data_IF_616411413713
#
_entry.id   IF_616411413713
#
_cell.length_a   1.000
_cell.length_b   1.000
_cell.length_c   1.000
_cell.angle_alpha   90.00
_cell.angle_beta   90.00
_cell.angle_gamma   90.00
#
_symmetry.space_group_name_H-M   'P 1'
#
loop_
_entity.id
_entity.type
_entity.pdbx_description
1 polymer ?
#
# COMPACT_ATOMS: atom_id res chain seq x y z
N UNK A 1 38.69 -11.34 6.11
CA UNK A 1 37.85 -11.75 4.71
C UNK A 1 36.64 -10.94 4.82
N UNK A 2 36.17 -10.14 4.10
CA UNK A 2 35.03 -9.07 4.42
C UNK A 2 34.06 -9.97 3.17
N UNK A 3 32.80 -9.69 3.72
CA UNK A 3 31.84 -10.89 2.80
C UNK A 3 31.56 -10.40 1.52
N UNK A 4 31.35 -11.07 0.97
CA UNK A 4 31.78 -10.94 -0.75
C UNK A 4 30.04 -10.08 -1.10
N UNK A 5 29.12 -10.69 -0.03
CA UNK A 5 27.77 -9.83 -0.41
C UNK A 5 27.54 -8.66 -0.07
N UNK A 6 28.29 -7.70 0.62
CA UNK A 6 28.12 -6.10 1.51
C UNK A 6 28.96 -5.67 0.15
N UNK A 7 29.96 -6.20 -0.76
CA UNK A 7 30.36 -5.60 -1.58
C UNK A 7 28.98 -4.98 -3.03
N UNK A 8 28.28 -5.99 -3.23
CA UNK A 8 27.27 -5.83 -4.33
C UNK A 8 26.54 -4.88 -4.59
N UNK A 9 26.56 -3.84 -3.19
CA UNK A 9 25.32 -2.53 -2.94
C UNK A 9 26.05 -2.01 -2.91
N UNK A 10 27.22 -1.28 -1.93
CA UNK A 10 27.91 -0.30 -2.13
C UNK A 10 27.47 0.91 -3.17
N UNK A 11 26.86 1.65 -2.15
CA UNK A 11 26.59 3.24 -2.98
C UNK A 11 25.06 3.10 -3.90
N UNK A 12 24.18 1.93 -3.74
CA UNK A 12 22.81 2.13 -4.14
C UNK A 12 21.86 2.32 -3.01
N UNK A 13 20.66 3.17 -3.29
CA UNK A 13 19.87 3.88 -2.35
C UNK A 13 19.11 2.76 -1.96
N UNK A 14 18.10 2.79 -1.29
CA UNK A 14 17.40 1.52 -0.56
C UNK A 14 16.31 1.07 -1.71
N UNK A 15 15.72 2.30 -2.36
CA UNK A 15 14.58 2.07 -3.50
C UNK A 15 15.55 1.05 -4.61
N UNK A 16 16.65 1.80 -4.83
CA UNK A 16 17.39 0.53 -6.16
C UNK A 16 17.62 -0.63 -5.59
N UNK A 17 17.62 -0.71 -4.47
CA UNK A 17 17.91 -1.89 -3.80
C UNK A 17 16.58 -3.16 -3.83
N UNK A 18 15.76 -2.53 -3.90
CA UNK A 18 14.66 -2.84 -3.99
C UNK A 18 13.55 -3.22 -5.09
N UNK A 19 14.02 -2.20 -6.23
CA UNK A 19 13.63 -2.01 -7.74
C UNK A 19 14.50 -3.15 -8.16
N UNK A 20 16.15 -3.63 -7.51
CA UNK A 20 17.40 -4.46 -8.42
C UNK A 20 16.27 -6.14 -8.16
N UNK A 21 15.90 -6.26 -6.58
CA UNK A 21 14.94 -7.28 -6.23
C UNK A 21 14.06 -8.06 -6.95
N UNK A 22 12.59 -6.75 -7.27
CA UNK A 22 11.57 -7.20 -7.64
C UNK A 22 11.68 -7.46 -9.57
N UNK A 23 13.49 -6.44 -9.72
CA UNK A 23 12.66 -7.27 -11.59
C UNK A 23 13.65 -8.41 -11.89
N UNK A 24 14.59 -8.98 -10.57
CA UNK A 24 15.66 -10.30 -10.53
C UNK A 24 14.68 -11.22 -10.15
N UNK A 25 13.96 -11.16 -9.51
CA UNK A 25 12.39 -12.26 -9.09
C UNK A 25 11.48 -12.17 -9.99
N UNK A 26 11.44 -11.49 -11.33
CA UNK A 26 10.59 -11.41 -12.25
C UNK A 26 11.43 -11.76 -13.60
N UNK A 27 12.44 -11.61 -13.80
CA UNK A 27 13.69 -12.35 -14.86
C UNK A 27 13.48 -11.69 -15.51
N UNK A 28 13.44 -10.27 -16.01
CA UNK A 28 13.26 -8.98 -16.40
C UNK A 28 14.83 -8.45 -16.60
N UNK A 29 15.25 -8.34 -17.24
CA UNK A 29 16.53 -7.81 -17.53
C UNK A 29 16.57 -6.15 -17.94
N UNK A 30 16.87 -5.38 -17.85
CA UNK A 30 16.73 -3.97 -17.91
C UNK A 30 17.38 -3.22 -19.02
N UNK A 31 18.31 -4.20 -20.12
CA UNK A 31 18.96 -3.16 -21.34
C UNK A 31 17.39 -3.42 -22.27
N UNK A 32 16.31 -3.77 -21.62
CA UNK A 32 15.40 -3.78 -22.42
C UNK A 32 14.09 -2.74 -22.49
N UNK A 33 14.53 -2.06 -21.86
CA UNK A 33 13.82 -0.49 -21.25
C UNK A 33 14.73 0.78 -21.18
N UNK A 34 14.43 1.66 -22.24
CA UNK A 34 14.96 2.75 -22.65
C UNK A 34 15.07 3.87 -21.36
N UNK A 35 13.86 3.65 -20.04
CA UNK A 35 13.77 4.47 -19.35
C UNK A 35 13.22 3.46 -18.12
N UNK A 36 13.29 4.90 -16.40
CA UNK A 36 13.39 3.75 -15.49
C UNK A 36 11.32 3.64 -15.31
N UNK A 37 10.92 4.52 -15.71
CA UNK A 37 9.69 4.76 -16.00
C UNK A 37 8.88 3.46 -16.97
N UNK A 38 9.49 3.14 -18.12
CA UNK A 38 9.00 2.32 -18.88
C UNK A 38 9.34 0.90 -18.11
N UNK A 39 10.16 0.53 -17.59
CA UNK A 39 10.17 -0.37 -16.75
C UNK A 39 9.11 -0.94 -15.85
N UNK A 40 8.54 0.03 -15.08
CA UNK A 40 7.85 0.34 -13.87
C UNK A 40 6.41 -0.13 -14.83
N UNK A 41 5.71 0.53 -15.67
CA UNK A 41 4.54 0.60 -16.61
C UNK A 41 4.86 -0.81 -17.30
N UNK A 42 5.33 -1.50 -17.28
CA UNK A 42 6.13 -2.50 -18.18
C UNK A 42 5.54 -3.57 -16.70
N UNK A 43 6.24 -3.81 -15.78
CA UNK A 43 5.77 -4.48 -14.39
C UNK A 43 4.60 -4.44 -14.06
N UNK A 44 4.03 -3.13 -13.60
CA UNK A 44 2.64 -3.17 -13.65
C UNK A 44 1.83 -3.76 -14.62
N UNK A 45 1.94 -3.23 -15.99
CA UNK A 45 1.62 -3.87 -17.36
C UNK A 45 1.49 -6.09 -16.79
N UNK A 46 2.23 -6.12 -16.49
CA UNK A 46 2.28 -7.56 -16.21
C UNK A 46 1.82 -7.99 -14.99
N UNK A 47 1.70 -7.20 -13.67
CA UNK A 47 0.42 -8.02 -12.92
C UNK A 47 -0.45 -7.54 -12.73
N UNK A 48 -0.74 -6.84 -13.70
CA UNK A 48 -2.73 -6.32 -14.00
C UNK A 48 -2.63 -7.93 -14.94
N UNK A 49 -2.18 -7.53 -16.07
CA UNK A 49 -2.56 -8.90 -16.67
C UNK A 49 -2.24 -10.09 -15.88
N UNK A 50 -1.33 -10.51 -14.94
CA UNK A 50 -1.49 -11.49 -13.77
C UNK A 50 -2.88 -11.52 -13.06
N UNK A 51 -3.27 -10.68 -12.99
CA UNK A 51 -4.55 -10.39 -11.78
C UNK A 51 -5.35 -10.55 -12.38
N UNK A 52 -5.50 -10.30 -13.87
CA UNK A 52 -6.64 -10.76 -14.84
C UNK A 52 -6.89 -12.24 -15.40
N UNK A 53 -5.66 -12.66 -14.86
CA UNK A 53 -5.40 -14.13 -15.04
C UNK A 53 -5.61 -14.84 -13.74
N UNK A 54 -6.50 -14.54 -12.72
CA UNK A 54 -6.28 -15.29 -11.60
C UNK A 54 -7.61 -15.99 -11.56
N UNK A 55 -8.04 -16.92 -10.73
CA UNK A 55 -9.21 -17.91 -10.54
C UNK A 55 -9.66 -17.25 -10.04
N UNK A 56 -11.15 -17.63 -10.34
CA UNK A 56 -12.22 -16.84 -9.36
C UNK A 56 -12.19 -17.10 -7.93
N UNK A 57 -11.80 -16.16 -7.01
CA UNK A 57 -12.04 -16.16 -5.26
C UNK A 57 -13.71 -15.74 -5.43
N UNK A 58 -14.00 -16.25 -4.88
CA UNK A 58 -15.71 -16.43 -4.14
C UNK A 58 -16.20 -15.13 -4.03
N UNK A 59 -16.86 -14.42 -4.87
CA UNK A 59 -17.05 -12.98 -4.48
C UNK A 59 -17.66 -13.07 -3.36
N UNK A 60 -17.10 -12.77 -2.04
CA UNK A 60 -17.61 -12.08 -0.83
C UNK A 60 -18.87 -11.47 -1.19
N UNK A 61 -20.36 -11.61 -0.47
CA UNK A 61 -21.56 -11.35 -0.59
C UNK A 61 -21.88 -9.80 0.12
N UNK A 62 -21.44 -9.28 -0.64
CA UNK A 62 -21.52 -7.81 -0.23
C UNK A 62 -22.47 -7.36 0.99
N UNK A 63 -22.64 -6.91 2.07
CA UNK A 63 -24.14 -6.66 2.66
C UNK A 63 -25.16 -5.77 2.03
N UNK A 64 -26.10 -6.07 2.17
CA UNK A 64 -27.51 -5.30 1.60
C UNK A 64 -27.82 -4.03 1.90
N UNK A 65 -26.87 -3.53 3.15
CA UNK A 65 -26.97 -2.34 3.58
C UNK A 65 -25.97 -1.50 3.81
N UNK A 66 -25.31 -0.06 3.93
CA UNK A 66 -24.45 0.27 4.70
C UNK A 66 -23.96 0.12 6.09
N UNK A 67 -23.17 -0.46 6.59
CA UNK A 67 -22.54 -0.61 7.70
C UNK A 67 -22.32 1.21 8.19
N UNK A 68 -23.06 0.89 9.60
CA UNK A 68 -22.72 2.33 10.64
C UNK A 68 -21.81 2.36 11.52
N UNK A 69 -20.41 2.47 11.85
CA UNK A 69 -19.65 2.75 12.89
C UNK A 69 -19.70 3.94 13.51
N UNK A 70 -19.62 4.13 14.92
CA UNK A 70 -19.57 4.90 15.90
C UNK A 70 -18.89 4.58 16.26
N UNK A 71 -17.58 5.62 16.47
CA UNK A 71 -16.98 5.65 17.90
C UNK A 71 -17.76 6.72 19.25
N UNK A 72 -17.52 6.26 20.30
CA UNK A 72 -17.67 6.72 21.26
C UNK A 72 -16.71 7.39 22.17
N UNK A 73 -16.56 8.73 22.51
CA UNK A 73 -15.61 9.13 23.58
C UNK A 73 -16.14 8.53 25.15
N UNK A 74 -15.27 8.62 25.83
CA UNK A 74 -15.33 8.42 27.36
C UNK A 74 -15.90 9.81 28.00
N UNK A 75 -15.99 10.64 27.53
CA UNK A 75 -15.89 11.69 27.88
C UNK A 75 -16.23 13.11 26.80
N UNK A 76 -16.56 14.53 27.45
CA UNK A 76 -16.21 15.68 26.21
C UNK A 76 -15.18 16.19 26.34
N UNK A 77 -14.51 15.97 27.22
CA UNK A 77 -12.88 16.08 26.90
C UNK A 77 -11.82 15.10 26.21
N UNK A 78 -12.18 13.99 26.12
CA UNK A 78 -11.64 13.50 25.19
C UNK A 78 -12.01 13.47 23.85
N UNK A 79 -13.71 13.95 24.03
CA UNK A 79 -14.10 14.24 22.45
C UNK A 79 -13.51 15.20 21.79
N UNK A 80 -12.84 16.80 22.69
CA UNK A 80 -12.38 17.66 22.08
C UNK A 80 -11.02 17.54 21.79
N UNK A 81 -10.26 16.85 23.00
CA UNK A 81 -9.23 16.39 23.04
C UNK A 81 -8.11 15.80 21.85
N UNK A 82 -9.26 15.07 20.94
CA UNK A 82 -9.02 13.99 20.02
C UNK A 82 -9.64 14.51 18.64
N UNK A 83 -10.59 15.39 18.71
CA UNK A 83 -11.48 15.99 17.79
C UNK A 83 -10.47 15.92 16.37
N UNK A 84 -9.45 16.57 16.30
CA UNK A 84 -8.16 16.95 14.51
C UNK A 84 -7.79 15.66 14.53
N UNK A 85 -7.79 14.72 15.24
CA UNK A 85 -7.28 13.24 14.94
C UNK A 85 -8.04 12.53 14.14
N UNK A 86 -9.50 12.44 15.05
CA UNK A 86 -10.56 11.74 14.38
C UNK A 86 -10.91 12.18 12.99
N UNK A 87 -10.80 13.58 12.70
CA UNK A 87 -11.09 14.64 11.66
C UNK A 87 -10.19 14.29 10.37
N UNK A 88 -8.58 13.66 10.71
CA UNK A 88 -7.77 13.46 9.85
C UNK A 88 -8.03 11.81 9.53
N UNK A 89 -8.44 10.96 10.59
CA UNK A 89 -8.66 9.50 10.03
C UNK A 89 -10.18 9.63 9.37
N UNK A 90 -10.73 10.24 9.23
CA UNK A 90 -12.46 10.49 8.63
C UNK A 90 -11.97 10.68 6.93
N UNK A 91 -10.80 11.83 6.80
CA UNK A 91 -10.77 12.47 6.22
C UNK A 91 -9.94 10.72 5.11
N UNK A 92 -8.66 10.35 5.56
CA UNK A 92 -8.16 9.01 5.40
C UNK A 92 -8.92 7.81 4.57
N UNK A 93 -9.89 7.74 5.34
CA UNK A 93 -10.94 6.92 5.35
C UNK A 93 -12.02 7.95 3.62
N UNK A 94 -12.21 8.86 4.16
CA UNK A 94 -12.75 9.48 2.60
C UNK A 94 -11.70 9.43 1.63
N UNK A 95 -10.24 10.08 1.72
CA UNK A 95 -9.95 9.57 0.26
C UNK A 95 -9.84 7.83 -0.03
N UNK A 96 -10.10 7.45 0.84
CA UNK A 96 -9.50 6.04 -0.06
C UNK A 96 -11.12 5.58 -0.82
N UNK A 97 -12.16 5.86 0.34
CA UNK A 97 -13.85 5.30 -0.28
C UNK A 97 -14.00 5.68 -1.36
N UNK A 98 -13.39 7.45 -1.72
CA UNK A 98 -14.13 8.14 -2.74
C UNK A 98 -13.40 9.00 -3.58
N UNK A 99 -12.21 8.91 -3.34
CA UNK A 99 -10.52 9.62 -4.01
C UNK A 99 -10.46 8.71 -5.42
N UNK A 100 -9.36 9.26 -6.00
CA UNK A 100 -8.92 8.85 -7.39
C UNK A 100 -8.17 7.56 -7.22
N UNK A 101 -7.83 7.09 -5.84
CA UNK A 101 -7.02 5.81 -5.51
C UNK A 101 -7.87 4.41 -5.43
N UNK A 102 -9.44 4.84 -5.73
CA UNK A 102 -10.76 4.19 -5.64
C UNK A 102 -10.82 4.24 -7.11
N UNK A 103 -11.21 5.17 -7.99
CA UNK A 103 -11.76 5.31 -9.21
C UNK A 103 -10.66 4.63 -10.59
N UNK A 104 -9.20 4.75 -9.79
CA UNK A 104 -8.26 4.50 -10.91
C UNK A 104 -8.08 3.05 -10.55
N UNK A 105 -7.74 2.41 -9.36
CA UNK A 105 -7.10 1.01 -8.98
C UNK A 105 -8.21 -0.07 -8.25
N UNK A 106 -9.21 0.61 -8.02
CA UNK A 106 -10.15 -0.11 -7.09
C UNK A 106 -10.62 -1.28 -7.47
N UNK A 107 -11.08 -1.38 -9.44
CA UNK A 107 -11.87 -2.37 -9.73
C UNK A 107 -12.90 -2.96 -9.48
N UNK A 108 -13.65 -1.93 -8.23
CA UNK A 108 -15.06 -2.09 -7.71
C UNK A 108 -14.50 -3.49 -6.50
N UNK A 109 -13.47 -3.41 -6.27
CA UNK A 109 -12.87 -4.37 -5.41
C UNK A 109 -12.66 -3.91 -3.99
N UNK A 110 -13.09 -4.35 -2.21
CA UNK A 110 -12.97 -3.50 -1.27
C UNK A 110 -11.49 -3.22 -1.26
N UNK A 111 -11.39 -2.16 -0.11
CA UNK A 111 -10.08 -2.12 0.34
C UNK A 111 -8.70 -2.94 0.48
N UNK A 112 -9.32 -4.12 0.96
CA UNK A 112 -8.43 -4.98 1.71
C UNK A 112 -8.03 -5.94 0.57
N UNK A 113 -9.11 -6.16 -1.17
CA UNK A 113 -8.63 -6.52 -2.23
C UNK A 113 -8.08 -5.74 -3.31
N UNK A 114 -7.97 -4.60 -3.20
CA UNK A 114 -7.51 -3.69 -4.13
C UNK A 114 -6.00 -4.22 -4.40
N UNK A 115 -5.08 -4.00 -6.03
CA UNK A 115 -3.98 -3.98 -6.12
C UNK A 115 -2.98 -4.01 -4.99
N UNK A 116 -2.52 -3.00 -4.22
CA UNK A 116 -1.52 -2.30 -3.27
C UNK A 116 -1.81 -4.58 -2.28
N UNK A 117 -2.72 -4.83 -1.75
CA UNK A 117 -3.23 -5.47 -1.01
C UNK A 117 -2.59 -7.10 -1.31
N UNK A 118 -3.19 -6.97 -3.13
CA UNK A 118 -3.25 -8.66 -3.66
C UNK A 118 -1.60 -8.37 -3.79
N UNK A 119 -0.64 -7.18 -4.14
CA UNK A 119 0.60 -7.84 -4.13
C UNK A 119 1.52 -7.98 -3.28
N UNK A 120 1.11 -8.05 -2.32
CA UNK A 120 1.92 -7.92 -1.06
C UNK A 120 1.68 -9.57 -0.39
N UNK A 121 0.12 -9.80 -0.67
CA UNK A 121 0.20 -11.35 -0.46
C UNK A 121 0.91 -11.77 -1.78
N UNK A 122 1.10 -11.92 -2.94
CA UNK A 122 1.70 -12.53 -4.13
C UNK A 122 3.37 -12.32 -3.60
N UNK A 123 3.73 -11.20 -3.04
CA UNK A 123 5.01 -11.09 -2.53
C UNK A 123 5.67 -12.13 -1.27
N UNK A 124 4.48 -12.59 -0.46
CA UNK A 124 4.52 -12.92 0.83
C UNK A 124 5.02 -12.15 1.59
N UNK A 125 4.81 -10.60 1.65
CA UNK A 125 5.64 -9.50 2.22
C UNK A 125 4.61 -8.43 2.71
N UNK A 126 4.87 -7.16 3.49
CA UNK A 126 3.87 -6.05 3.10
C UNK A 126 5.11 -4.99 2.80
N UNK A 127 6.05 -5.74 2.47
CA UNK A 127 6.95 -4.45 1.93
C UNK A 127 7.24 -3.09 1.00
N UNK A 128 6.19 -3.94 -0.06
CA UNK A 128 5.42 -3.11 -1.47
C UNK A 128 4.71 -2.02 -0.73
N UNK A 129 4.07 -2.13 0.39
CA UNK A 129 2.92 -1.21 1.37
C UNK A 129 3.99 -0.21 2.19
N UNK A 130 4.89 -0.63 2.79
CA UNK A 130 6.00 -0.02 3.42
C UNK A 130 6.63 0.73 2.57
N UNK A 131 7.12 0.55 1.35
CA UNK A 131 7.81 1.68 -0.02
C UNK A 131 7.03 2.26 -0.33
N UNK A 132 5.85 1.92 -0.39
CA UNK A 132 4.97 3.08 -0.72
C UNK A 132 4.68 4.46 0.67
N UNK A 133 4.46 3.79 1.74
CA UNK A 133 4.58 4.67 3.02
C UNK A 133 5.65 6.01 2.71
N UNK A 134 6.72 4.85 2.64
CA UNK A 134 8.30 5.84 2.74
C UNK A 134 8.09 6.74 1.62
N UNK A 135 8.01 6.32 0.39
CA UNK A 135 7.76 7.26 -0.76
C UNK A 135 6.92 8.62 -0.96
N UNK A 136 5.69 8.14 -0.25
CA UNK A 136 4.60 9.20 0.11
C UNK A 136 5.25 10.04 1.26
N UNK A 137 5.60 9.71 2.27
CA UNK A 137 6.33 10.75 3.10
C UNK A 137 7.01 11.42 2.38
N UNK A 138 7.75 10.78 1.86
CA UNK A 138 8.99 12.02 1.26
C UNK A 138 8.99 12.47 0.32
N UNK A 139 8.19 12.67 -0.77
CA UNK A 139 7.33 13.10 -1.80
C UNK A 139 6.46 14.75 -1.26
N UNK A 140 5.67 13.91 -0.20
CA UNK A 140 4.52 14.40 -0.28
C UNK A 140 4.79 15.94 1.24
N UNK A 141 5.77 15.53 1.62
CA UNK A 141 6.31 17.04 2.80
C UNK A 141 7.10 17.72 2.06
N UNK A 142 7.27 17.66 0.67
CA UNK A 142 7.97 18.60 -0.15
C UNK A 142 6.59 19.26 -1.24
N UNK A 143 5.90 18.86 -1.40
CA UNK A 143 5.00 19.68 -2.09
C UNK A 143 4.56 20.68 -1.93
N UNK A 144 3.92 21.87 -2.81
CA UNK A 144 4.28 22.85 -3.03
C UNK A 144 3.45 23.92 -2.25
N UNK A 145 2.00 23.10 -2.20
CA UNK A 145 0.93 23.62 -1.50
C UNK A 145 0.80 23.00 -0.16
N UNK A 146 0.04 22.93 0.89
CA UNK A 146 -0.44 22.65 1.94
C UNK A 146 -1.36 21.74 1.84
N UNK A 147 -2.85 22.11 0.75
CA UNK A 147 -3.03 20.82 0.23
C UNK A 147 -3.06 19.72 -0.16
N UNK A 148 -2.02 19.87 -1.13
CA UNK A 148 -0.98 18.50 -1.89
C UNK A 148 -0.40 17.73 -0.73
N UNK A 149 0.36 18.64 0.24
CA UNK A 149 1.08 17.90 1.02
C UNK A 149 0.16 16.57 2.06
N UNK A 150 -1.27 17.40 2.62
CA UNK A 150 -1.95 16.73 3.35
C UNK A 150 -2.67 15.59 2.37
N UNK A 151 -3.02 15.77 1.07
CA UNK A 151 -3.87 14.45 0.46
C UNK A 151 -2.59 13.57 0.19
N UNK A 152 -1.29 13.65 0.13
CA UNK A 152 -0.27 12.47 0.15
C UNK A 152 0.05 11.97 1.30
N UNK A 153 0.04 12.83 2.56
CA UNK A 153 0.25 12.13 4.39
C UNK A 153 -1.10 11.16 4.53
N UNK A 154 -2.62 11.84 3.83
CA UNK A 154 -3.64 11.08 3.98
C UNK A 154 -3.47 9.71 3.26
N UNK A 155 -2.33 9.77 2.28
CA UNK A 155 -2.32 8.36 1.36
C UNK A 155 -1.90 7.43 2.59
N UNK A 156 -0.48 7.96 2.92
CA UNK A 156 0.06 7.60 3.55
C UNK A 156 -0.52 6.75 5.04
N UNK A 157 -1.45 7.33 5.47
CA UNK A 157 -2.55 7.30 6.56
C UNK A 157 -2.76 5.07 6.31
N UNK A 158 -3.41 5.20 4.43
CA UNK A 158 -4.25 4.34 3.85
C UNK A 158 -3.43 3.31 3.95
N UNK A 159 -1.65 3.63 3.23
CA UNK A 159 -0.58 2.29 2.98
C UNK A 159 -0.43 1.92 4.35
N UNK A 160 -0.68 2.29 5.45
CA UNK A 160 -0.20 2.03 6.96
C UNK A 160 -1.54 0.89 7.14
N UNK A 161 -2.65 1.38 6.83
CA UNK A 161 -3.65 0.55 7.18
C UNK A 161 -3.66 -0.79 6.23
N UNK A 162 -3.32 -0.61 5.22
CA UNK A 162 -3.20 -1.77 4.18
C UNK A 162 -2.37 -2.78 5.00
N UNK A 163 -1.00 -2.15 5.58
CA UNK A 163 -0.21 -2.87 6.24
C UNK A 163 -0.76 -3.90 7.48
N UNK A 164 -1.43 -3.51 8.06
CA UNK A 164 -2.01 -4.09 9.68
C UNK A 164 -2.97 -4.71 8.89
N UNK A 165 -3.74 -4.31 8.15
CA UNK A 165 -4.64 -5.42 7.23
C UNK A 165 -4.33 -6.83 6.94
N UNK A 166 -2.45 -6.43 5.90
CA UNK A 166 -2.39 -7.78 5.61
C UNK A 166 -1.61 -8.45 7.02
N UNK A 167 -0.68 -7.67 7.56
CA UNK A 167 -0.34 -8.28 9.31
C UNK A 167 -1.47 -9.37 9.93
N UNK A 168 -2.73 -8.78 9.99
CA UNK A 168 -3.67 -9.48 10.97
C UNK A 168 -4.24 -10.48 9.91
N UNK A 169 -4.22 -10.48 8.63
CA UNK A 169 -4.78 -11.69 8.22
C UNK A 169 -3.63 -13.07 7.80
N UNK A 170 -2.05 -12.38 8.17
CA UNK A 170 -1.47 -13.46 7.79
C UNK A 170 -0.53 -13.94 9.66
N UNK A 171 -1.36 -13.35 10.69
CA UNK A 171 -1.20 -13.78 11.92
C UNK A 171 -1.37 -15.42 11.74
N UNK A 172 -0.35 -16.00 12.01
CA UNK A 172 -0.24 -17.65 12.10
C UNK A 172 -1.26 -17.87 14.17
N UNK A 173 -1.75 -18.28 14.23
CA UNK A 173 -2.71 -18.72 15.28
C UNK A 173 -1.45 -20.22 15.92
N UNK A 174 -0.68 -19.40 16.56
CA UNK A 174 0.15 -20.51 17.55
C UNK A 174 -0.78 -21.97 17.93
N UNK A 175 -0.18 -23.04 17.48
CA UNK A 175 -0.43 -23.82 17.66
C UNK A 175 -1.26 -23.89 19.26
N UNK A 176 -2.49 -24.57 19.26
CA UNK A 176 -3.35 -24.91 20.63
C UNK A 176 -2.87 -26.05 21.26
N UNK A 177 -2.03 -25.77 22.17
CA UNK A 177 -1.04 -26.56 23.18
C UNK A 177 -2.33 -28.09 23.44
#
# INVERSE_FOLDING_TARGET
MVDASKQKHAGKSSAQRFRDAVMNALNLDMDDFETDDDATDHVLGLLNSMMDNQVAIPKAVAPSAPRSWQYEFRDVKDSNDYSELVKVLHDALTQAAYGKGRERHANDLPFHQQPMNTISDLIGSPLGLVYQVCKKVVEGVNLPTHDQRVRELLGVINYTAGIVIWLNRHQSNPPKE
#
